data_IF_400361081160
#
_entry.id   IF_400361081160
#
_cell.length_a   1.000
_cell.length_b   1.000
_cell.length_c   1.000
_cell.angle_alpha   90.00
_cell.angle_beta   90.00
_cell.angle_gamma   90.00
#
_symmetry.space_group_name_H-M   'P 1'
#
loop_
_entity.id
_entity.type
_entity.pdbx_description
1 polymer ?
#
# COMPACT_ATOMS: atom_id res chain seq x y z
N UNK A 1 7.92 2.92 25.39
CA UNK A 1 8.59 3.21 24.65
C UNK A 1 8.44 3.30 23.49
N UNK A 2 7.37 2.57 22.61
CA UNK A 2 7.14 3.07 21.26
C UNK A 2 6.07 3.61 20.63
N UNK A 3 5.18 3.85 21.59
CA UNK A 3 4.33 4.71 21.38
C UNK A 3 4.83 6.13 21.09
N UNK A 4 5.73 6.75 22.01
CA UNK A 4 6.32 7.72 22.12
C UNK A 4 7.22 8.15 21.25
N UNK A 5 7.81 7.08 20.32
CA UNK A 5 8.42 7.22 19.46
C UNK A 5 7.70 7.27 17.65
N UNK A 6 5.88 6.55 18.22
CA UNK A 6 5.23 6.49 16.69
C UNK A 6 4.95 8.18 16.85
N UNK A 7 4.57 8.67 17.92
CA UNK A 7 4.04 10.25 18.03
C UNK A 7 4.99 11.30 17.50
N UNK A 8 5.96 10.29 18.02
CA UNK A 8 7.65 11.78 17.75
C UNK A 8 7.62 11.71 15.88
N UNK A 9 7.78 10.64 15.09
CA UNK A 9 7.49 10.37 13.85
C UNK A 9 6.31 11.27 13.06
N UNK A 10 5.18 10.96 13.78
CA UNK A 10 4.18 11.77 13.04
C UNK A 10 4.37 13.62 13.42
N UNK A 11 4.63 13.90 14.15
CA UNK A 11 5.21 14.72 14.65
C UNK A 11 6.00 15.73 13.60
N UNK A 12 7.15 15.17 13.59
CA UNK A 12 8.35 15.29 12.36
C UNK A 12 7.75 15.45 10.50
N UNK A 13 7.32 14.82 10.74
CA UNK A 13 6.89 14.38 9.50
C UNK A 13 5.88 15.68 8.95
N UNK A 14 4.83 15.90 10.00
CA UNK A 14 4.02 17.44 9.67
C UNK A 14 4.82 18.34 10.11
N UNK A 15 6.19 18.64 10.80
CA UNK A 15 6.67 19.41 10.94
C UNK A 15 7.97 19.32 9.88
N UNK A 16 8.28 18.80 9.00
CA UNK A 16 8.76 18.59 8.08
C UNK A 16 8.18 19.50 6.66
N UNK A 17 6.38 18.91 6.50
CA UNK A 17 6.28 19.22 5.65
C UNK A 17 5.29 20.41 5.65
N UNK A 18 5.42 21.03 7.23
CA UNK A 18 4.92 22.54 6.98
C UNK A 18 5.87 23.59 6.59
N UNK A 19 7.40 22.77 7.21
CA UNK A 19 8.95 23.86 6.81
C UNK A 19 8.85 23.62 5.15
N UNK A 20 8.44 23.12 4.63
CA UNK A 20 8.61 22.59 2.98
C UNK A 20 7.95 23.47 2.58
N UNK A 21 6.31 23.71 3.06
CA UNK A 21 5.18 24.29 2.96
C UNK A 21 4.92 25.90 1.73
N UNK A 22 5.37 26.30 0.75
CA UNK A 22 5.36 27.22 0.44
C UNK A 22 3.94 28.64 0.75
N UNK A 23 2.79 28.28 1.01
CA UNK A 23 2.27 28.96 2.29
C UNK A 23 2.00 28.54 3.50
N UNK A 24 2.77 28.60 4.41
CA UNK A 24 3.50 28.13 5.54
C UNK A 24 1.45 28.87 6.54
N UNK A 25 1.11 30.10 6.33
CA UNK A 25 0.36 30.54 6.75
C UNK A 25 -1.36 30.46 6.53
N UNK A 26 -1.22 29.89 5.47
CA UNK A 26 -2.59 29.20 4.94
C UNK A 26 -2.39 27.75 5.33
N UNK A 27 -1.99 27.13 5.74
CA UNK A 27 -2.21 25.63 6.15
C UNK A 27 -3.49 25.65 7.27
N UNK A 28 -4.22 25.31 6.54
CA UNK A 28 -5.38 24.70 7.42
C UNK A 28 -5.45 23.61 8.57
N UNK A 29 -4.68 23.90 9.78
CA UNK A 29 -4.63 23.09 10.65
C UNK A 29 -5.85 22.11 11.26
N UNK A 30 -7.02 22.15 10.94
CA UNK A 30 -8.48 21.62 10.93
C UNK A 30 -8.68 20.65 10.10
N UNK A 31 -8.05 20.80 9.16
CA UNK A 31 -8.17 19.70 7.54
C UNK A 31 -7.10 18.81 8.26
N UNK A 32 -5.61 19.51 8.02
CA UNK A 32 -4.65 18.48 9.16
C UNK A 32 -4.69 17.51 10.17
N UNK A 33 -5.43 18.17 11.12
CA UNK A 33 -5.56 17.12 12.44
C UNK A 33 -7.10 16.14 11.94
N UNK A 34 -8.03 16.72 11.21
CA UNK A 34 -9.26 15.91 11.11
C UNK A 34 -8.49 14.83 9.55
N UNK A 35 -7.89 15.09 9.07
CA UNK A 35 -6.82 13.64 7.65
C UNK A 35 -6.15 13.12 9.32
N UNK A 36 -5.72 13.53 9.81
CA UNK A 36 -4.68 12.27 10.74
C UNK A 36 -5.72 11.84 11.80
N UNK A 37 -6.33 12.52 12.33
CA UNK A 37 -7.83 11.42 13.05
C UNK A 37 -8.18 10.37 12.33
N UNK A 38 -8.53 10.99 10.88
CA UNK A 38 -8.83 9.79 10.03
C UNK A 38 -8.00 8.67 9.66
N UNK A 39 -6.88 8.35 9.65
CA UNK A 39 -5.95 8.06 9.17
C UNK A 39 -5.92 7.15 10.39
N UNK A 40 -5.70 7.52 12.01
CA UNK A 40 -5.45 6.57 13.00
C UNK A 40 -6.79 5.66 13.18
N UNK A 41 -7.83 6.68 13.23
CA UNK A 41 -9.21 5.85 13.08
C UNK A 41 -9.16 4.64 12.27
N UNK A 42 -9.28 5.17 10.85
CA UNK A 42 -8.71 3.46 10.13
C UNK A 42 -7.42 2.73 10.09
N UNK A 43 -6.80 3.08 10.58
CA UNK A 43 -5.74 2.26 11.30
C UNK A 43 -5.72 1.17 12.12
N UNK A 44 -6.83 1.90 13.26
CA UNK A 44 -7.20 1.08 14.57
C UNK A 44 -7.96 0.07 14.02
N UNK A 45 -9.18 0.36 13.35
CA UNK A 45 -10.35 -0.13 12.77
C UNK A 45 -9.17 -1.55 12.01
N UNK A 46 -8.74 -1.25 11.22
CA UNK A 46 -8.04 -2.04 10.55
C UNK A 46 -7.48 -2.84 11.10
N UNK A 47 -6.72 -2.67 12.34
CA UNK A 47 -5.62 -3.48 12.90
C UNK A 47 -5.75 -4.17 14.51
N UNK A 48 -7.23 -3.40 14.82
CA UNK A 48 -8.14 -4.14 16.02
C UNK A 48 -9.61 -4.41 15.96
N UNK A 49 -10.36 -3.77 14.95
CA UNK A 49 -11.18 -4.40 14.69
C UNK A 49 -11.63 -5.77 13.59
N UNK A 50 -12.06 -7.09 14.35
CA UNK A 50 -12.00 -8.15 13.58
C UNK A 50 -13.07 -8.29 12.45
N UNK A 51 -13.98 -8.12 12.59
CA UNK A 51 -14.88 -7.51 11.47
C UNK A 51 -13.94 -7.08 10.21
N UNK A 52 -13.24 -5.74 10.21
CA UNK A 52 -12.71 -5.28 9.55
C UNK A 52 -11.96 -6.04 8.81
N UNK A 53 -11.10 -6.64 9.61
CA UNK A 53 -9.92 -7.41 9.07
C UNK A 53 -10.57 -8.55 8.10
N UNK A 54 -11.72 -9.38 8.64
CA UNK A 54 -12.15 -10.05 7.84
C UNK A 54 -12.22 -9.35 6.48
N UNK A 55 -12.78 -7.91 6.43
CA UNK A 55 -13.42 -7.51 5.00
C UNK A 55 -12.41 -7.48 4.33
N UNK A 56 -11.42 -6.50 4.90
CA UNK A 56 -9.78 -6.34 4.26
C UNK A 56 -9.59 -7.86 3.69
N UNK A 57 -9.27 -8.98 4.39
CA UNK A 57 -8.90 -9.96 3.99
C UNK A 57 -9.22 -10.88 2.96
N UNK A 58 -10.70 -10.47 3.15
CA UNK A 58 -11.99 -10.95 1.66
C UNK A 58 -11.22 -10.64 0.82
N UNK A 59 -11.51 -9.36 0.58
CA UNK A 59 -10.91 -8.19 -0.30
C UNK A 59 -9.60 -8.53 -0.71
N UNK A 60 -8.73 -8.80 -0.13
CA UNK A 60 -7.50 -8.99 -0.28
C UNK A 60 -6.93 -10.71 -1.10
N UNK A 61 -7.92 -11.63 -0.66
CA UNK A 61 -8.08 -12.90 -1.22
C UNK A 61 -8.45 -12.64 -2.57
N UNK A 62 -9.64 -11.60 -3.04
CA UNK A 62 -9.99 -11.17 -4.38
C UNK A 62 -9.17 -10.72 -4.92
N UNK A 63 -8.32 -10.07 -4.62
CA UNK A 63 -6.94 -9.40 -5.39
C UNK A 63 -6.20 -10.45 -5.78
N UNK A 64 -5.59 -11.31 -4.90
CA UNK A 64 -4.79 -12.36 -4.84
C UNK A 64 -5.23 -13.03 -6.00
N UNK A 65 -6.42 -13.16 -6.26
CA UNK A 65 -7.35 -13.91 -7.54
C UNK A 65 -6.84 -13.59 -9.08
N UNK A 66 -6.84 -12.52 -8.59
CA UNK A 66 -6.65 -11.39 -10.17
C UNK A 66 -5.43 -11.89 -10.03
N UNK A 67 -4.47 -11.86 -9.46
CA UNK A 67 -3.12 -11.57 -9.64
C UNK A 67 -2.41 -13.28 -10.16
N UNK A 68 -3.31 -14.16 -9.93
CA UNK A 68 -3.14 -15.11 -10.39
C UNK A 68 -3.74 -15.65 -11.62
N UNK A 69 -5.05 -14.91 -12.20
CA UNK A 69 -5.49 -14.96 -13.70
C UNK A 69 -4.32 -14.25 -14.41
N UNK A 70 -3.92 -12.91 -13.81
CA UNK A 70 -2.04 -12.50 -14.55
C UNK A 70 -1.46 -13.32 -14.60
N UNK A 71 -0.66 -14.14 -13.79
CA UNK A 71 0.23 -14.90 -14.08
C UNK A 71 -0.28 -16.16 -14.94
N UNK A 72 -1.39 -16.78 -15.24
CA UNK A 72 -1.68 -17.58 -16.08
C UNK A 72 -1.48 -17.11 -17.65
N UNK A 73 -2.20 -15.77 -17.97
CA UNK A 73 -1.64 -15.05 -19.01
C UNK A 73 -0.30 -15.14 -19.63
N UNK A 74 0.66 -14.50 -18.40
CA UNK A 74 1.45 -14.01 -18.64
C UNK A 74 2.50 -15.77 -18.61
N UNK A 75 2.53 -16.69 -18.24
CA UNK A 75 3.04 -18.05 -18.44
C UNK A 75 1.78 -19.10 -20.03
N UNK A 76 0.97 -18.13 -20.62
CA UNK A 76 0.69 -18.71 -21.49
C UNK A 76 1.57 -17.77 -22.55
N UNK A 77 1.88 -16.46 -22.48
CA UNK A 77 2.69 -15.70 -23.32
C UNK A 77 3.97 -15.73 -23.27
N UNK A 78 4.80 -16.27 -22.45
CA UNK A 78 6.22 -16.04 -22.43
C UNK A 78 6.45 -17.29 -21.86
N UNK A 79 5.29 -18.46 -21.86
CA UNK A 79 6.21 -19.87 -21.36
C UNK A 79 7.28 -20.07 -20.28
N UNK A 80 8.46 -20.62 -20.85
CA UNK A 80 9.79 -21.89 -20.11
C UNK A 80 10.18 -20.12 -19.71
N UNK A 81 10.29 -18.47 -19.85
CA UNK A 81 10.56 -17.48 -19.64
C UNK A 81 10.54 -17.13 -18.32
N UNK A 82 9.25 -17.60 -17.79
CA UNK A 82 8.63 -17.26 -16.67
C UNK A 82 9.19 -18.83 -15.61
N UNK A 83 9.85 -19.35 -16.17
CA UNK A 83 9.94 -20.50 -14.93
C UNK A 83 11.64 -20.11 -14.60
N UNK A 84 11.41 -19.40 -13.01
CA UNK A 84 12.82 -19.43 -12.31
C UNK A 84 13.57 -20.59 -12.32
N UNK A 85 13.07 -21.43 -11.89
CA UNK A 85 14.15 -22.83 -11.85
C UNK A 85 14.95 -23.04 -13.49
N UNK A 86 14.71 -22.66 -14.50
CA UNK A 86 15.17 -22.71 -15.68
C UNK A 86 15.97 -21.58 -16.12
N UNK A 87 15.28 -20.30 -16.31
CA UNK A 87 15.72 -19.41 -16.75
C UNK A 87 15.85 -17.88 -15.28
N UNK A 88 15.74 -18.15 -13.92
CA UNK A 88 15.70 -17.34 -12.82
C UNK A 88 14.51 -16.35 -12.77
N UNK A 89 14.79 -15.55 -11.55
CA UNK A 89 13.37 -14.71 -11.22
C UNK A 89 13.44 -13.69 -12.46
N UNK A 90 13.33 -13.20 -13.50
CA UNK A 90 13.17 -12.27 -14.74
C UNK A 90 12.19 -11.22 -13.89
N UNK A 91 12.84 -10.06 -13.72
CA UNK A 91 12.47 -9.39 -12.50
C UNK A 91 11.15 -8.84 -14.03
N UNK A 92 11.12 -8.17 -14.91
CA UNK A 92 10.45 -7.64 -15.88
C UNK A 92 9.01 -8.48 -16.34
N UNK A 93 9.72 -9.80 -16.84
CA UNK A 93 8.04 -10.74 -16.69
C UNK A 93 7.34 -11.41 -15.64
N UNK A 94 8.15 -11.43 -14.56
CA UNK A 94 6.96 -11.50 -13.38
C UNK A 94 6.28 -10.23 -12.66
N UNK A 95 6.49 -9.22 -12.96
CA UNK A 95 6.31 -7.94 -12.19
C UNK A 95 5.48 -6.85 -13.44
N UNK A 96 6.12 -6.82 -14.47
CA UNK A 96 5.34 -5.46 -15.44
C UNK A 96 4.26 -6.41 -15.88
N UNK A 97 3.55 -7.63 -16.40
CA UNK A 97 2.25 -8.11 -16.74
C UNK A 97 1.21 -7.99 -15.82
N UNK A 98 1.54 -7.84 -14.38
CA UNK A 98 0.81 -7.69 -13.59
C UNK A 98 0.57 -5.83 -13.73
N UNK A 99 0.97 -5.35 -13.48
CA UNK A 99 1.03 -3.70 -13.98
C UNK A 99 -0.22 -3.35 -15.05
N UNK A 100 0.67 -3.89 -16.21
CA UNK A 100 -0.08 -4.01 -17.61
C UNK A 100 -1.80 -4.24 -17.14
N UNK A 101 -2.03 -5.28 -16.53
CA UNK A 101 -3.08 -6.12 -16.28
C UNK A 101 -3.93 -5.14 -15.61
N UNK A 102 -3.48 -4.20 -14.28
CA UNK A 102 -4.19 -3.45 -13.52
C UNK A 102 -4.64 -2.00 -13.82
N UNK A 103 -3.69 -1.74 -14.88
CA UNK A 103 -3.64 -0.03 -15.44
C UNK A 103 -5.15 -0.03 -16.43
#
# INVERSE_FOLDING_TARGET
MSISRGLLGILTIIGLAWLFSAKRKQVDWRVVGVGIGFQLILALCILYVPAVQLVFETVGKAFVKVLDFTRIGSEFLFRDLMDVKSFGFIFALQILPTIIFFS
#
